data_IF_197559586421
#
_entry.id   IF_197559586421
#
_cell.length_a   1.000
_cell.length_b   1.000
_cell.length_c   1.000
_cell.angle_alpha   90.00
_cell.angle_beta   90.00
_cell.angle_gamma   90.00
#
_symmetry.space_group_name_H-M   'P 1'
#
loop_
_entity.id
_entity.type
_entity.pdbx_description
1 polymer ?
#
# COMPACT_ATOMS: atom_id res chain seq x y z
N UNK A 1 4.79 5.34 13.31
CA UNK A 1 5.23 4.40 12.35
C UNK A 1 4.56 5.71 11.18
N UNK A 2 5.65 5.97 10.13
CA UNK A 2 5.47 7.05 8.74
C UNK A 2 4.54 6.21 8.29
N UNK A 3 3.14 5.39 8.00
CA UNK A 3 3.08 4.59 7.22
C UNK A 3 2.17 5.40 5.87
N UNK A 4 2.54 5.10 4.83
CA UNK A 4 2.02 5.48 3.47
C UNK A 4 1.34 4.20 2.86
N UNK A 5 0.40 4.66 2.34
CA UNK A 5 -0.88 4.00 1.33
C UNK A 5 -0.46 3.90 0.10
N UNK A 6 -0.74 3.06 -0.20
CA UNK A 6 -0.44 2.84 -1.83
C UNK A 6 -2.15 2.28 -2.41
N UNK A 7 -2.92 2.76 -3.55
CA UNK A 7 -4.12 2.47 -4.01
C UNK A 7 -4.43 3.13 -4.88
N UNK A 8 -4.27 1.96 -5.72
CA UNK A 8 -4.78 2.59 -7.08
C UNK A 8 -7.17 2.58 -7.59
N UNK A 9 -6.85 3.84 -8.34
CA UNK A 9 -8.45 3.34 -8.78
C UNK A 9 -8.96 2.68 -9.41
N UNK A 10 -9.91 1.49 -9.33
CA UNK A 10 -10.23 0.88 -10.09
C UNK A 10 -11.75 1.18 -10.98
N UNK A 11 -11.02 1.61 -11.87
CA UNK A 11 -12.17 2.35 -13.00
C UNK A 11 -13.41 1.56 -14.60
N UNK A 12 -12.48 -0.16 -14.08
CA UNK A 12 -13.21 -0.83 -14.79
C UNK A 12 -14.40 -1.58 -14.26
N UNK A 13 -14.67 -2.86 -14.71
CA UNK A 13 -16.00 -3.12 -14.49
C UNK A 13 -15.71 -3.99 -13.16
N UNK A 14 -14.59 -3.98 -12.66
CA UNK A 14 -14.40 -4.93 -11.24
C UNK A 14 -14.79 -4.12 -9.87
N UNK A 15 -15.20 -2.78 -10.12
CA UNK A 15 -15.44 -1.87 -9.24
C UNK A 15 -16.86 -2.40 -8.51
N UNK A 16 -17.65 -2.64 -9.56
CA UNK A 16 -18.93 -2.94 -9.54
C UNK A 16 -19.08 -4.34 -8.48
N UNK A 17 -17.93 -5.15 -8.42
CA UNK A 17 -17.89 -6.40 -7.29
C UNK A 17 -16.84 -6.36 -6.10
N UNK A 18 -16.44 -4.87 -5.93
CA UNK A 18 -16.02 -4.79 -4.54
C UNK A 18 -16.73 -4.13 -3.84
N UNK A 19 -16.62 -4.94 -2.67
CA UNK A 19 -17.14 -4.46 -1.51
C UNK A 19 -16.71 -3.08 -0.73
N UNK A 20 -15.88 -2.71 -0.93
CA UNK A 20 -15.00 -1.08 -0.80
C UNK A 20 -14.48 -0.78 -1.67
N UNK A 21 -13.66 0.74 -1.80
CA UNK A 21 -12.69 1.10 -2.65
C UNK A 21 -11.25 0.69 -2.30
N UNK A 22 -10.15 0.13 -3.28
CA UNK A 22 -9.06 -0.47 -2.75
C UNK A 22 -8.50 0.75 -1.57
N UNK A 23 -8.35 2.15 -1.83
CA UNK A 23 -8.11 2.93 -0.94
C UNK A 23 -9.02 2.57 0.85
N UNK A 24 -10.49 2.54 0.51
CA UNK A 24 -11.12 2.22 1.75
C UNK A 24 -10.22 0.65 2.87
N UNK A 25 -10.20 0.07 1.80
CA UNK A 25 -9.84 -1.15 1.83
C UNK A 25 -8.28 -1.49 2.92
N UNK A 26 -7.49 -0.75 2.34
CA UNK A 26 -5.99 -0.69 2.52
C UNK A 26 -6.00 0.56 4.56
N UNK A 27 -7.40 1.37 4.11
CA UNK A 27 -7.40 2.25 5.31
C UNK A 27 -7.98 1.22 6.57
N UNK A 28 -8.90 0.25 5.88
CA UNK A 28 -9.48 -0.46 6.74
C UNK A 28 -8.40 -1.41 7.92
N UNK A 29 -7.60 -1.88 6.75
CA UNK A 29 -6.64 -2.96 7.22
C UNK A 29 -4.95 -2.33 8.16
N UNK A 30 -4.94 -1.05 7.99
CA UNK A 30 -3.92 0.16 8.52
C UNK A 30 -4.38 0.40 9.92
N UNK A 31 -5.64 0.69 10.13
CA UNK A 31 -6.50 0.90 11.07
C UNK A 31 -6.78 -0.41 12.15
N UNK A 32 -6.31 -1.37 12.03
CA UNK A 32 -6.84 -2.85 12.50
C UNK A 32 -5.98 -3.17 12.91
N UNK A 33 -4.59 -3.10 12.27
CA UNK A 33 -3.17 -3.45 12.67
C UNK A 33 -2.63 -1.99 13.58
N UNK A 34 -3.21 -0.93 13.46
CA UNK A 34 -2.50 0.00 14.36
C UNK A 34 -1.53 1.01 13.38
N UNK A 35 -1.75 0.82 12.40
CA UNK A 35 -0.62 1.60 11.36
C UNK A 35 -1.38 2.86 11.43
N UNK A 36 -0.42 3.93 11.48
CA UNK A 36 -0.92 5.66 11.24
C UNK A 36 -0.28 5.74 10.28
N UNK A 37 -1.50 5.98 9.45
CA UNK A 37 -1.68 6.66 8.07
C UNK A 37 -1.06 7.99 8.13
N UNK A 38 0.11 8.33 7.20
CA UNK A 38 0.49 10.11 7.01
C UNK A 38 0.15 10.85 5.75
N UNK A 39 0.16 9.57 4.67
CA UNK A 39 -0.27 10.41 3.36
C UNK A 39 -0.62 9.13 2.46
N UNK A 40 -0.97 9.12 1.53
CA UNK A 40 -1.25 8.30 -0.09
C UNK A 40 -1.57 8.32 -1.08
N UNK A 41 -1.27 7.54 -1.78
CA UNK A 41 -0.89 7.85 -3.02
C UNK A 41 -1.83 6.48 -4.17
N UNK A 42 -1.83 7.46 -5.42
CA UNK A 42 -2.94 6.14 -6.42
C UNK A 42 -2.06 5.98 -7.30
N UNK A 43 -1.03 6.44 -7.63
CA UNK A 43 0.04 6.30 -8.53
C UNK A 43 1.72 6.00 -8.05
N UNK A 44 1.50 4.37 -8.42
CA UNK A 44 2.90 4.04 -7.34
C UNK A 44 4.30 4.54 -8.43
N UNK A 45 4.89 5.45 -9.42
CA UNK A 45 5.34 5.97 -10.17
C UNK A 45 5.92 7.37 -9.54
N UNK A 46 4.72 8.01 -9.17
CA UNK A 46 5.40 8.97 -8.46
C UNK A 46 5.42 8.63 -6.88
N UNK A 47 4.98 7.46 -5.87
CA UNK A 47 5.59 7.09 -4.79
C UNK A 47 6.82 6.89 -4.71
N UNK A 48 7.44 5.96 -5.96
CA UNK A 48 8.61 5.59 -5.76
C UNK A 48 9.36 6.48 -6.47
N UNK A 49 8.88 7.72 -7.18
CA UNK A 49 10.18 8.77 -7.32
C UNK A 49 10.28 9.82 -6.24
N UNK A 50 9.63 9.86 -5.09
CA UNK A 50 9.60 10.57 -4.16
C UNK A 50 10.54 9.97 -3.44
N UNK A 51 10.16 8.48 -2.83
CA UNK A 51 11.19 8.27 -2.35
C UNK A 51 12.74 8.28 -2.79
N UNK A 52 12.83 7.99 -3.96
CA UNK A 52 13.72 7.67 -4.85
C UNK A 52 14.50 9.33 -4.61
N UNK A 53 13.87 10.32 -4.64
CA UNK A 53 14.55 12.17 -4.26
C UNK A 53 14.54 12.30 -3.27
N UNK A 54 14.31 11.46 -2.23
CA UNK A 54 13.93 11.23 -0.83
C UNK A 54 13.17 12.67 -0.43
N UNK A 55 11.40 12.68 -1.24
CA UNK A 55 10.74 14.16 -0.63
C UNK A 55 10.13 13.33 0.58
N UNK A 56 9.88 11.93 0.54
CA UNK A 56 9.57 10.79 1.44
C UNK A 56 10.31 10.03 2.31
N UNK A 57 10.22 10.02 3.40
CA UNK A 57 11.15 9.02 4.15
C UNK A 57 10.00 8.09 5.03
N UNK A 58 9.43 7.03 4.68
CA UNK A 58 8.07 6.18 4.81
C UNK A 58 9.32 5.12 5.88
N UNK A 59 8.10 5.02 6.89
CA UNK A 59 8.63 3.61 7.38
C UNK A 59 8.52 2.88 7.04
N UNK A 60 6.78 2.38 6.38
CA UNK A 60 6.22 1.30 6.10
C UNK A 60 5.63 1.89 5.07
N UNK A 61 5.20 1.16 3.74
CA UNK A 61 4.20 1.41 2.96
C UNK A 61 3.14 0.04 3.09
N UNK A 62 1.82 0.31 2.97
CA UNK A 62 1.33 -0.81 2.44
C UNK A 62 0.34 -0.57 1.19
N UNK A 63 -0.06 -1.18 0.61
CA UNK A 63 -0.28 -1.50 -0.99
C UNK A 63 -1.98 -1.96 -1.20
N UNK A 64 -2.46 -1.93 -1.55
CA UNK A 64 -3.99 -2.61 -1.97
C UNK A 64 -3.78 -3.46 -3.24
N UNK A 65 -4.07 -5.09 -3.17
CA UNK A 65 -3.55 -5.99 -3.74
C UNK A 65 -2.72 -7.17 -3.00
N UNK A 66 -1.86 -7.53 -3.80
CA UNK A 66 -0.95 -8.59 -3.44
C UNK A 66 0.90 -8.51 -4.22
N UNK A 67 1.72 -8.59 -3.75
CA UNK A 67 3.53 -8.25 -3.91
C UNK A 67 3.78 -8.47 -5.59
N UNK A 68 3.06 -8.99 -6.43
CA UNK A 68 3.26 -9.85 -7.46
C UNK A 68 2.74 -8.79 -8.49
N UNK A 69 1.79 -7.39 -8.17
CA UNK A 69 1.42 -6.25 -8.36
C UNK A 69 2.52 -5.20 -8.31
N UNK A 70 3.28 -5.71 -7.47
CA UNK A 70 4.36 -4.27 -6.85
C UNK A 70 6.12 -5.02 -6.46
N UNK A 71 6.30 -5.98 -7.38
CA UNK A 71 8.09 -6.12 -7.60
C UNK A 71 8.89 -5.33 -7.85
N UNK A 72 8.87 -3.80 -8.19
CA UNK A 72 9.25 -3.09 -8.46
C UNK A 72 9.49 -2.35 -7.29
N UNK A 73 8.27 -1.71 -6.56
CA UNK A 73 8.06 -1.11 -5.09
C UNK A 73 8.85 -2.22 -4.16
N UNK A 74 8.28 -3.12 -4.31
CA UNK A 74 9.11 -4.17 -3.13
C UNK A 74 10.50 -3.94 -2.97
N UNK A 75 11.25 -3.89 -4.41
CA UNK A 75 13.17 -4.53 -4.66
C UNK A 75 13.34 -3.18 -4.17
N UNK A 76 12.07 -1.67 -4.22
CA UNK A 76 13.30 -0.42 -3.62
C UNK A 76 12.48 -0.62 -1.84
N UNK A 77 11.29 -1.19 -1.57
CA UNK A 77 11.56 -0.67 -0.09
C UNK A 77 12.60 -1.84 0.86
N UNK A 78 12.64 -2.68 -0.35
CA UNK A 78 13.81 -3.94 0.53
C UNK A 78 15.15 -3.15 0.50
N UNK A 79 15.57 -2.25 -0.29
CA UNK A 79 17.09 -1.50 -0.36
C UNK A 79 17.12 -0.22 0.23
N UNK A 80 16.04 0.28 0.76
CA UNK A 80 15.61 1.29 1.82
C UNK A 80 15.36 0.70 2.58
N UNK A 81 15.08 0.09 3.24
CA UNK A 81 15.08 -0.82 4.76
C UNK A 81 13.46 -0.22 5.03
N UNK A 82 12.19 -0.37 4.07
CA UNK A 82 11.05 0.04 4.09
C UNK A 82 10.48 -0.92 4.65
N UNK A 83 9.23 -1.05 5.48
CA UNK A 83 8.41 -2.12 5.41
C UNK A 83 6.98 -2.73 4.71
N UNK A 84 7.45 -3.34 3.79
CA UNK A 84 6.59 -3.35 2.60
C UNK A 84 5.46 -4.32 3.03
N UNK A 85 4.25 -4.07 2.99
CA UNK A 85 2.66 -4.64 3.27
C UNK A 85 2.06 -4.58 1.95
N UNK A 86 1.02 -5.80 1.86
CA UNK A 86 0.08 -5.46 1.00
C UNK A 86 -1.26 -5.96 1.75
N UNK A 87 -2.41 -5.44 1.08
CA UNK A 87 -4.03 -5.76 1.73
C UNK A 87 -4.02 -7.66 2.00
N UNK A 88 -3.59 -8.26 0.95
CA UNK A 88 -3.77 -9.72 0.88
C UNK A 88 -2.72 -9.81 1.37
N UNK A 89 -1.46 -9.66 2.02
CA UNK A 89 -0.86 -10.80 3.20
C UNK A 89 -1.47 -10.62 4.74
N UNK A 90 -1.83 -9.09 4.84
CA UNK A 90 -2.66 -8.15 6.30
C UNK A 90 -4.09 -9.34 6.53
N UNK A 91 -4.60 -9.61 4.91
CA UNK A 91 -5.75 -10.62 5.05
C UNK A 91 -5.67 -12.04 5.82
N UNK A 92 -4.49 -12.29 5.25
CA UNK A 92 -4.01 -13.84 5.48
C UNK A 92 -3.49 -13.92 7.13
N UNK A 93 -3.10 -12.79 7.60
CA UNK A 93 -2.15 -12.77 9.05
C UNK A 93 -3.91 -13.03 9.50
N UNK A 94 -4.88 -12.61 9.40
CA UNK A 94 -6.47 -12.85 10.31
C UNK A 94 -7.15 -13.90 10.20
N UNK A 95 -6.42 -14.83 9.55
CA UNK A 95 -7.25 -15.73 8.60
C UNK A 95 -6.62 -17.04 9.90
N UNK A 96 -5.89 -17.04 10.41
CA UNK A 96 -5.38 -18.06 11.48
C UNK A 96 -5.39 -18.20 12.66
#
# INVERSE_FOLDING_TARGET
MNTIVLAHEIEDERFYYLEGTPLDTVKECCEREGHQITNTYSDERKLVNDILDNVITPTTIVAYGDYEDYMHLEEICSRKNIDFLTTFDMQLKNCC
#
